data_IF_908126262083
#
_entry.id   IF_908126262083
#
_cell.length_a   1.000
_cell.length_b   1.000
_cell.length_c   1.000
_cell.angle_alpha   90.00
_cell.angle_beta   90.00
_cell.angle_gamma   90.00
#
_symmetry.space_group_name_H-M   'P 1'
#
loop_
_entity.id
_entity.type
_entity.pdbx_description
1 polymer ?
#
# COMPACT_ATOMS: atom_id res chain seq x y z
N UNK A 1 -27.11 11.59 -15.11
CA UNK A 1 -25.81 12.14 -14.56
C UNK A 1 -25.71 13.69 -15.42
N UNK A 2 -25.26 14.43 -14.90
CA UNK A 2 -24.69 15.83 -15.56
C UNK A 2 -23.65 15.58 -15.85
N UNK A 3 -23.65 16.74 -17.77
CA UNK A 3 -22.33 16.30 -18.09
C UNK A 3 -21.18 16.48 -17.61
N UNK A 4 -21.16 17.52 -16.46
CA UNK A 4 -19.90 18.09 -15.78
C UNK A 4 -19.56 16.66 -15.32
N UNK A 5 -20.53 15.29 -14.18
CA UNK A 5 -20.04 14.69 -13.46
C UNK A 5 -19.83 13.45 -13.79
N UNK A 6 -20.26 13.81 -16.13
CA UNK A 6 -19.30 12.37 -16.39
C UNK A 6 -17.86 12.79 -16.78
N UNK A 7 -17.91 13.90 -17.71
CA UNK A 7 -16.51 14.23 -17.89
C UNK A 7 -15.65 14.54 -16.49
N UNK A 8 -15.61 14.76 -15.41
CA UNK A 8 -14.61 14.06 -14.53
C UNK A 8 -14.83 12.66 -14.06
N UNK A 9 -15.32 12.01 -14.12
CA UNK A 9 -15.06 10.06 -14.31
C UNK A 9 -14.00 9.91 -15.10
N UNK A 10 -14.22 10.12 -16.28
CA UNK A 10 -13.40 9.77 -17.61
C UNK A 10 -11.68 11.02 -17.25
N UNK A 11 -11.71 12.40 -16.56
CA UNK A 11 -10.64 12.42 -16.78
C UNK A 11 -9.55 11.53 -15.59
N UNK A 12 -10.26 11.68 -14.44
CA UNK A 12 -10.11 10.87 -13.34
C UNK A 12 -9.37 9.23 -13.82
N UNK A 13 -10.49 8.92 -14.80
CA UNK A 13 -9.99 7.18 -14.94
C UNK A 13 -8.64 7.40 -15.80
N UNK A 14 -8.89 8.72 -17.09
CA UNK A 14 -7.83 8.47 -17.63
C UNK A 14 -6.23 8.89 -16.84
N UNK A 15 -6.47 9.71 -16.10
CA UNK A 15 -5.39 10.30 -15.12
C UNK A 15 -4.96 9.29 -14.31
N UNK A 16 -5.32 8.18 -13.64
CA UNK A 16 -5.01 6.99 -12.66
C UNK A 16 -5.14 6.10 -13.85
N UNK A 17 -5.12 5.93 -15.29
CA UNK A 17 -4.47 4.61 -15.61
C UNK A 17 -3.55 4.80 -16.56
N UNK A 18 -2.99 6.30 -16.96
CA UNK A 18 -2.30 6.87 -17.34
C UNK A 18 -0.57 6.84 -16.41
N UNK A 19 -1.55 7.05 -15.20
CA UNK A 19 0.10 6.80 -13.79
C UNK A 19 0.72 5.31 -13.86
N UNK A 20 -1.10 4.36 -13.67
CA UNK A 20 -0.51 2.94 -13.23
C UNK A 20 0.60 2.51 -14.92
N UNK A 21 0.20 2.42 -15.89
CA UNK A 21 0.86 2.56 -17.16
C UNK A 21 2.18 3.30 -17.04
N UNK A 22 2.91 4.05 -16.95
CA UNK A 22 3.56 4.91 -16.77
C UNK A 22 4.95 3.93 -15.48
N UNK A 23 3.91 3.47 -14.32
CA UNK A 23 4.52 2.96 -13.24
C UNK A 23 4.65 1.48 -13.63
N UNK A 24 3.84 0.79 -14.27
CA UNK A 24 4.02 -0.51 -15.18
C UNK A 24 5.11 -0.43 -15.64
N UNK A 25 5.24 0.38 -17.12
CA UNK A 25 6.66 0.46 -17.80
C UNK A 25 7.90 1.15 -17.37
N UNK A 26 7.58 1.74 -16.36
CA UNK A 26 8.75 1.93 -15.69
C UNK A 26 9.82 0.99 -14.53
N UNK A 27 9.09 -0.08 -14.22
CA UNK A 27 9.05 -1.36 -13.71
C UNK A 27 9.52 -2.51 -14.89
N UNK A 28 8.95 -2.66 -15.63
CA UNK A 28 9.56 -3.48 -16.73
C UNK A 28 10.38 -2.90 -17.32
N UNK A 29 10.87 -1.61 -17.67
CA UNK A 29 12.39 -0.96 -18.19
C UNK A 29 13.58 -0.96 -17.47
N UNK A 30 13.01 -1.48 -16.10
CA UNK A 30 14.55 -1.58 -15.36
C UNK A 30 14.67 -0.58 -14.29
N UNK A 31 14.10 0.98 -14.92
CA UNK A 31 14.38 2.31 -14.07
C UNK A 31 13.70 2.40 -12.83
N UNK A 32 12.55 1.54 -12.31
CA UNK A 32 11.94 1.28 -11.01
C UNK A 32 13.00 -0.21 -10.46
N UNK A 33 14.01 -0.07 -9.52
CA UNK A 33 14.70 -1.51 -9.32
C UNK A 33 14.27 -1.82 -8.14
N UNK A 34 13.22 -2.97 -8.71
CA UNK A 34 12.57 -4.00 -7.66
C UNK A 34 13.35 -5.11 -6.89
N UNK A 35 14.56 -5.19 -7.67
CA UNK A 35 15.47 -6.39 -7.26
C UNK A 35 15.51 -6.83 -6.08
N UNK A 36 15.35 -5.69 -4.82
CA UNK A 36 15.67 -5.32 -3.16
C UNK A 36 14.98 -4.93 -2.55
N UNK A 37 14.14 -4.88 -3.12
CA UNK A 37 12.36 -3.77 -2.60
C UNK A 37 12.08 -4.73 -1.31
N UNK A 38 12.28 -6.16 -1.05
CA UNK A 38 11.91 -6.77 0.19
C UNK A 38 12.89 -7.26 1.19
N UNK A 39 14.30 -6.89 0.43
CA UNK A 39 15.70 -7.34 1.18
C UNK A 39 15.65 -6.20 2.46
N UNK A 40 16.12 -6.99 3.41
CA UNK A 40 16.59 -6.05 4.77
C UNK A 40 17.94 -5.37 4.30
N UNK A 41 17.85 -3.99 4.86
CA UNK A 41 19.32 -3.47 5.00
C UNK A 41 20.55 -3.96 5.49
N UNK A 42 20.23 -4.52 6.52
CA UNK A 42 21.07 -5.10 7.21
C UNK A 42 21.80 -6.62 7.03
N UNK A 43 20.91 -7.58 6.61
CA UNK A 43 21.67 -8.87 6.59
C UNK A 43 21.34 -9.25 5.07
N UNK A 44 21.11 -8.64 4.34
CA UNK A 44 20.97 -8.54 2.50
C UNK A 44 19.56 -10.29 2.40
N UNK A 45 19.02 -10.58 3.47
CA UNK A 45 17.49 -11.22 3.65
C UNK A 45 16.43 -10.78 3.21
N UNK A 46 15.61 -11.72 2.91
CA UNK A 46 14.00 -10.83 2.53
C UNK A 46 13.82 -10.62 4.46
N UNK A 47 13.36 -9.35 4.19
CA UNK A 47 12.54 -8.89 6.04
C UNK A 47 11.25 -9.14 5.60
N UNK A 48 10.45 -9.98 6.67
CA UNK A 48 9.74 -10.32 6.63
C UNK A 48 8.32 -9.12 7.04
N UNK A 49 8.80 -8.04 7.68
CA UNK A 49 8.56 -6.48 7.72
C UNK A 49 7.70 -5.96 6.51
N UNK A 50 8.64 -5.69 5.17
CA UNK A 50 7.98 -5.13 4.27
C UNK A 50 7.85 -6.12 3.55
N UNK A 51 7.29 -7.57 3.64
CA UNK A 51 6.47 -8.26 2.79
C UNK A 51 5.07 -7.94 3.91
N UNK A 52 5.30 -8.00 4.73
CA UNK A 52 4.24 -7.70 5.83
C UNK A 52 3.47 -6.31 5.32
N UNK A 53 4.00 -5.58 5.71
CA UNK A 53 3.65 -4.09 4.30
C UNK A 53 3.10 -4.13 3.69
N UNK A 54 3.51 -4.68 2.56
CA UNK A 54 3.52 -5.00 1.14
C UNK A 54 1.76 -5.79 1.37
N UNK A 55 1.98 -6.80 1.81
CA UNK A 55 0.83 -7.61 1.51
C UNK A 55 -0.82 -6.80 2.48
N UNK A 56 -0.39 -6.16 3.68
CA UNK A 56 -1.33 -5.57 4.27
C UNK A 56 -2.23 -4.26 2.95
N UNK A 57 -1.01 -3.67 2.56
CA UNK A 57 -1.82 -2.31 1.96
C UNK A 57 -2.60 -3.10 0.61
N UNK A 58 -1.80 -3.72 0.02
CA UNK A 58 -2.79 -4.83 -1.23
C UNK A 58 -4.43 -5.03 -0.83
N UNK A 59 -4.05 -6.06 0.32
CA UNK A 59 -5.37 -6.38 0.67
C UNK A 59 -6.43 -5.30 0.72
N UNK A 60 -5.96 -4.17 1.70
CA UNK A 60 -6.55 -2.87 1.71
C UNK A 60 -7.24 -1.71 0.95
N UNK A 61 -6.61 -1.69 0.06
CA UNK A 61 -6.58 -1.69 -1.84
C UNK A 61 -7.62 -2.46 -2.28
N UNK A 62 -6.82 -3.69 -2.15
CA UNK A 62 -8.66 -4.29 -2.89
C UNK A 62 -9.31 -4.47 -2.32
N UNK A 63 -9.73 -4.20 -1.02
CA UNK A 63 -10.90 -4.10 -0.18
C UNK A 63 -11.39 -2.87 -0.14
N UNK A 64 -11.13 -1.97 -0.28
CA UNK A 64 -11.84 -0.39 -0.29
C UNK A 64 -12.42 -0.74 -1.92
N UNK A 65 -11.31 -1.22 -2.82
CA UNK A 65 -12.16 -1.03 -4.40
C UNK A 65 -13.30 -2.21 -4.37
N UNK A 66 -13.45 -3.11 -4.33
CA UNK A 66 -14.49 -3.75 -3.87
C UNK A 66 -15.46 -3.53 -3.17
N UNK A 67 -15.42 -2.40 -1.86
CA UNK A 67 -16.31 -1.90 -1.40
C UNK A 67 -16.69 -0.72 -2.42
N UNK A 68 -16.05 -0.05 -3.10
CA UNK A 68 -16.54 0.93 -3.95
C UNK A 68 -17.62 0.32 -5.09
N UNK A 69 -16.92 -0.70 -5.47
CA UNK A 69 -17.69 -1.22 -6.40
C UNK A 69 -19.42 -1.53 -6.00
N UNK A 70 -18.88 -2.09 -5.04
CA UNK A 70 -20.52 -2.48 -4.41
C UNK A 70 -21.72 -1.44 -3.64
N UNK A 71 -20.77 -0.43 -3.46
CA UNK A 71 -21.92 1.15 -3.26
C UNK A 71 -21.16 1.71 -3.93
N UNK A 72 -21.57 2.42 -5.31
CA UNK A 72 -20.78 3.48 -6.04
C UNK A 72 -20.82 4.45 -5.80
N UNK A 73 -22.10 4.76 -5.02
CA UNK A 73 -23.09 5.97 -4.79
C UNK A 73 -22.40 7.01 -3.60
N UNK A 74 -21.59 6.18 -2.74
CA UNK A 74 -21.29 6.80 -1.07
C UNK A 74 -19.96 6.41 -0.80
N UNK A 75 -19.04 6.96 0.04
CA UNK A 75 -17.92 6.89 0.33
C UNK A 75 -17.97 5.38 1.01
N UNK A 76 -16.91 4.58 0.96
CA UNK A 76 -17.00 3.04 1.36
C UNK A 76 -16.96 3.35 2.77
N UNK A 77 -17.84 2.63 3.86
CA UNK A 77 -17.27 2.95 5.34
C UNK A 77 -16.35 1.56 5.05
N UNK A 78 -14.99 2.17 5.82
CA UNK A 78 -13.92 1.09 6.19
C UNK A 78 -14.33 0.20 7.51
N UNK A 79 -14.75 -1.02 7.77
CA UNK A 79 -14.59 -1.06 8.86
C UNK A 79 -13.46 -1.44 10.38
N UNK A 80 -13.97 -0.80 10.95
CA UNK A 80 -13.07 -0.80 12.54
C UNK A 80 -11.90 -1.60 12.62
N UNK A 81 -12.44 -3.27 12.19
CA UNK A 81 -11.18 -4.16 11.64
C UNK A 81 -10.03 -3.83 11.14
N UNK A 82 -10.21 -3.42 9.58
CA UNK A 82 -9.17 -3.25 8.66
C UNK A 82 -8.39 -2.21 9.18
N UNK A 83 -8.65 -0.91 9.72
CA UNK A 83 -7.97 0.20 10.49
C UNK A 83 -7.17 -0.52 11.82
N UNK A 84 -7.95 -1.07 12.52
CA UNK A 84 -6.77 -2.00 13.46
C UNK A 84 -5.98 -2.91 13.76
N UNK A 85 -6.32 -3.74 11.84
CA UNK A 85 -5.66 -4.38 11.66
C UNK A 85 -4.60 -3.70 10.99
N UNK A 86 -4.57 -2.41 10.32
CA UNK A 86 -3.38 -2.14 9.64
C UNK A 86 -2.65 -1.32 10.96
N UNK A 87 -3.36 -0.66 12.06
CA UNK A 87 -2.57 0.07 12.83
C UNK A 87 -1.83 -0.56 13.61
N UNK A 88 -2.36 -1.96 13.89
CA UNK A 88 -1.97 -2.88 14.65
C UNK A 88 -0.63 -3.66 14.26
N UNK A 89 -0.39 -3.62 12.87
CA UNK A 89 0.75 -4.06 12.02
C UNK A 89 2.02 -3.08 12.33
N UNK A 90 1.51 -1.68 12.09
CA UNK A 90 2.89 -0.83 11.87
C UNK A 90 2.83 -0.35 13.84
N UNK A 91 2.60 -0.58 14.97
CA UNK A 91 3.05 -0.94 16.00
C UNK A 91 3.57 -2.19 16.13
N UNK A 92 3.26 -2.89 15.34
CA UNK A 92 3.79 -4.24 15.76
C UNK A 92 5.38 -4.20 15.00
N UNK A 93 5.32 -3.55 13.78
CA UNK A 93 6.74 -3.28 13.30
C UNK A 93 7.45 -2.49 14.39
N UNK A 94 7.01 -0.97 14.73
CA UNK A 94 7.45 -0.10 15.64
C UNK A 94 8.26 -1.11 17.53
N UNK A 95 7.69 -1.85 17.63
CA UNK A 95 8.01 -2.32 18.65
C UNK A 95 8.82 -3.03 18.80
N UNK A 96 8.99 -4.26 17.31
CA UNK A 96 10.14 -4.97 16.83
C UNK A 96 11.27 -3.77 16.52
N UNK A 97 10.93 -2.87 16.56
CA UNK A 97 12.30 -1.78 15.87
C UNK A 97 12.58 -1.03 17.02
N UNK A 98 11.86 -0.89 18.45
CA UNK A 98 12.01 -0.41 19.46
C UNK A 98 13.14 -1.28 20.29
N UNK A 99 12.59 -2.72 20.27
CA UNK A 99 13.44 -3.94 20.87
C UNK A 99 14.98 -3.85 20.59
N UNK A 100 14.68 -3.45 19.12
CA UNK A 100 16.80 -3.20 18.08
C UNK A 100 17.28 -2.19 19.39
N UNK A 101 16.64 -1.00 18.99
CA UNK A 101 17.41 0.05 19.52
C UNK A 101 17.77 -0.26 20.76
N UNK A 102 16.59 -0.44 22.14
CA UNK A 102 17.18 -0.85 23.55
C UNK A 102 18.31 -1.79 23.24
N UNK A 103 18.28 -2.72 22.44
CA UNK A 103 19.57 -4.02 22.64
C UNK A 103 20.80 -3.60 22.21
N UNK A 104 20.71 -2.28 21.31
CA UNK A 104 21.72 -1.93 20.62
C UNK A 104 22.60 -0.82 21.99
N UNK A 105 22.10 -0.01 22.76
CA UNK A 105 22.05 0.59 24.12
C UNK A 105 22.54 0.45 25.01
N UNK A 106 22.49 -1.47 25.11
CA UNK A 106 22.88 -2.28 26.16
C UNK A 106 23.76 -2.60 26.31
N UNK A 107 25.08 -2.24 25.38
CA UNK A 107 26.04 -2.87 24.62
C UNK A 107 27.09 -1.38 24.98
#
# INVERSE_FOLDING_TARGET
MSFLTQFIKYEIVILLSAFLIVIVFQMLTGRINTERLLDDKSTKSISPSRIQQLIFTLITAMYYLFLSYKNPTSFPQIPDTLLYLMSGSSLFYLGSKARTILSFFKK
#
